data_IF_193307106311
#
_entry.id   IF_193307106311
#
_cell.length_a   1.000
_cell.length_b   1.000
_cell.length_c   1.000
_cell.angle_alpha   90.00
_cell.angle_beta   90.00
_cell.angle_gamma   90.00
#
_symmetry.space_group_name_H-M   'P 1'
#
loop_
_entity.id
_entity.type
_entity.pdbx_description
1 polymer ?
#
# COMPACT_ATOMS: atom_id res chain seq x y z
N UNK A 1 28.61 10.77 46.68
CA UNK A 1 29.05 11.01 45.28
C UNK A 1 28.67 9.86 44.20
N UNK A 2 28.73 8.34 44.79
CA UNK A 2 29.09 7.72 43.57
C UNK A 2 27.57 6.51 43.17
N UNK A 3 26.90 6.91 44.18
CA UNK A 3 25.53 6.21 44.26
C UNK A 3 24.99 6.74 43.41
N UNK A 4 24.49 8.16 42.95
CA UNK A 4 23.84 9.02 42.61
C UNK A 4 24.30 9.02 41.25
N UNK A 5 25.85 8.93 40.83
CA UNK A 5 26.43 8.73 39.30
C UNK A 5 25.89 7.24 38.65
N UNK A 6 25.90 6.14 39.69
CA UNK A 6 25.71 4.72 39.16
C UNK A 6 24.21 4.59 38.45
N UNK A 7 23.10 5.62 39.86
CA UNK A 7 22.18 5.35 39.37
C UNK A 7 21.43 6.55 37.84
N UNK A 8 21.76 7.70 38.06
CA UNK A 8 21.88 8.40 36.90
C UNK A 8 22.27 7.41 35.57
N UNK A 9 23.37 6.55 35.78
CA UNK A 9 24.13 5.88 34.70
C UNK A 9 23.37 4.81 34.00
N UNK A 10 22.53 3.91 34.91
CA UNK A 10 21.39 2.94 34.79
C UNK A 10 20.13 3.88 34.28
N UNK A 11 19.52 4.44 34.20
CA UNK A 11 18.37 5.37 33.93
C UNK A 11 18.57 5.59 32.79
N UNK A 12 19.59 6.07 32.72
CA UNK A 12 20.56 6.44 31.16
C UNK A 12 20.42 5.01 29.86
N UNK A 13 20.95 4.44 30.68
CA UNK A 13 21.06 2.58 30.30
C UNK A 13 19.47 2.24 29.35
N UNK A 14 18.50 2.63 30.99
CA UNK A 14 17.32 1.80 30.45
C UNK A 14 16.89 2.69 28.85
N UNK A 15 16.54 3.92 29.18
CA UNK A 15 15.72 4.52 27.91
C UNK A 15 16.51 4.56 26.21
N UNK A 16 18.39 4.12 26.27
CA UNK A 16 19.01 3.57 25.58
C UNK A 16 18.74 2.56 25.05
N UNK A 17 17.95 1.62 25.81
CA UNK A 17 17.28 0.19 25.53
C UNK A 17 15.99 0.05 25.02
N UNK A 18 15.26 1.44 24.93
CA UNK A 18 13.51 1.71 25.14
C UNK A 18 14.01 2.74 23.46
N UNK A 19 14.85 3.19 23.08
CA UNK A 19 14.76 3.91 22.11
C UNK A 19 15.50 2.95 21.18
N UNK A 20 16.36 2.40 21.32
CA UNK A 20 17.06 1.33 20.77
C UNK A 20 15.75 0.27 20.15
N UNK A 21 14.98 -0.30 20.83
CA UNK A 21 14.00 -1.15 20.34
C UNK A 21 12.79 -0.55 19.62
N UNK A 22 12.27 1.09 19.90
CA UNK A 22 11.63 1.79 19.71
C UNK A 22 12.46 1.92 17.98
N UNK A 23 13.81 2.12 17.40
CA UNK A 23 13.95 2.26 16.57
C UNK A 23 13.94 1.01 15.19
N UNK A 24 13.95 -0.01 16.27
CA UNK A 24 14.08 -1.06 15.68
C UNK A 24 12.50 -1.65 15.38
N UNK A 25 11.41 -1.33 16.10
CA UNK A 25 9.95 -1.45 15.60
C UNK A 25 9.81 -0.27 14.41
N UNK A 26 10.26 0.93 14.52
CA UNK A 26 9.95 1.83 13.29
C UNK A 26 10.90 1.18 12.01
N UNK A 27 12.19 0.41 12.21
CA UNK A 27 12.44 0.23 11.07
C UNK A 27 11.43 -1.70 10.45
N UNK A 28 11.14 -2.15 11.09
CA UNK A 28 10.34 -3.01 10.79
C UNK A 28 9.10 -2.74 10.05
N UNK A 29 8.36 -1.84 10.73
CA UNK A 29 7.06 -0.57 10.28
C UNK A 29 7.70 -0.44 9.06
N UNK A 30 8.86 0.11 8.36
CA UNK A 30 8.95 0.54 7.16
C UNK A 30 9.01 -0.44 6.56
N UNK A 31 9.97 -1.58 6.58
CA UNK A 31 10.23 -3.06 6.28
C UNK A 31 8.79 -3.90 5.68
N UNK A 32 7.82 -3.87 6.89
CA UNK A 32 6.41 -4.50 6.37
C UNK A 32 5.67 -4.02 6.47
N UNK A 33 5.40 -2.38 6.48
CA UNK A 33 4.22 -1.67 6.09
C UNK A 33 4.78 -1.10 4.45
N UNK A 34 4.04 -1.75 3.44
CA UNK A 34 3.67 -1.16 2.34
C UNK A 34 2.75 -0.02 2.29
N UNK A 35 3.84 1.76 2.64
CA UNK A 35 3.08 2.73 2.50
C UNK A 35 3.14 2.61 4.15
N UNK A 36 3.54 3.33 4.96
CA UNK A 36 3.80 4.26 5.17
C UNK A 36 3.37 5.78 4.95
N UNK A 37 2.30 6.19 4.49
CA UNK A 37 1.77 7.54 3.61
C UNK A 37 2.31 8.22 4.63
N UNK A 38 2.66 9.14 4.05
CA UNK A 38 2.69 10.90 5.03
C UNK A 38 1.95 11.10 4.82
N UNK A 39 0.75 11.45 6.61
CA UNK A 39 -0.48 11.88 6.20
C UNK A 39 -0.30 13.29 5.85
N UNK A 40 -0.80 13.43 4.41
CA UNK A 40 -0.52 14.75 3.56
C UNK A 40 -1.89 15.03 3.00
N UNK A 41 -3.31 14.53 3.14
CA UNK A 41 -4.48 15.23 2.35
C UNK A 41 -5.88 13.96 3.15
N UNK A 42 -6.45 14.42 4.32
CA UNK A 42 -8.02 14.39 3.91
C UNK A 42 -8.57 12.66 4.20
N UNK A 43 -8.66 12.40 5.32
CA UNK A 43 -9.79 11.69 6.11
C UNK A 43 -11.05 12.04 4.90
N UNK A 44 -11.17 11.29 3.74
CA UNK A 44 -12.29 11.54 3.39
C UNK A 44 -12.83 10.32 3.67
N UNK A 45 -13.77 10.89 4.68
CA UNK A 45 -15.20 9.90 5.09
C UNK A 45 -15.72 8.66 3.89
N UNK A 46 -15.26 7.79 3.50
CA UNK A 46 -16.25 6.71 2.78
C UNK A 46 -17.43 6.81 3.14
N UNK A 47 -17.92 7.39 2.07
CA UNK A 47 -19.86 7.16 1.56
C UNK A 47 -19.65 5.94 0.85
N UNK A 48 -20.17 5.43 1.69
CA UNK A 48 -20.47 3.78 1.83
C UNK A 48 -21.78 3.62 1.08
N UNK A 49 -22.40 3.84 -0.34
CA UNK A 49 -23.53 4.38 -0.87
C UNK A 49 -23.47 4.53 -1.85
N UNK A 50 -22.55 3.73 -2.81
CA UNK A 50 -22.63 3.48 -4.55
C UNK A 50 -22.20 2.14 -5.19
N UNK A 51 -23.74 1.95 -5.67
CA UNK A 51 -24.45 0.79 -6.12
C UNK A 51 -23.07 0.54 -7.63
N UNK A 52 -22.72 -0.49 -7.57
CA UNK A 52 -21.88 -0.45 -8.61
C UNK A 52 -22.97 -0.64 -10.13
N UNK A 53 -22.21 -0.12 -11.15
CA UNK A 53 -23.50 0.21 -12.35
C UNK A 53 -23.33 -1.47 -13.14
N UNK A 54 -24.41 -1.98 -13.51
CA UNK A 54 -25.39 -3.07 -14.22
C UNK A 54 -24.36 -3.80 -14.99
N UNK A 55 -22.93 -3.47 -15.71
CA UNK A 55 -22.70 -3.99 -17.12
C UNK A 55 -21.06 -4.43 -17.09
N UNK A 56 -20.51 -4.51 -15.89
CA UNK A 56 -18.98 -5.37 -16.09
C UNK A 56 -18.81 -6.86 -15.86
N UNK A 57 -18.31 -7.31 -16.44
CA UNK A 57 -18.05 -8.98 -16.09
C UNK A 57 -17.83 -8.85 -14.27
N UNK A 58 -18.70 -9.03 -13.58
CA UNK A 58 -18.70 -7.99 -12.13
C UNK A 58 -17.63 -8.93 -11.09
N UNK A 59 -17.13 -10.03 -11.49
CA UNK A 59 -16.23 -10.89 -10.88
C UNK A 59 -14.81 -10.28 -11.27
N UNK A 60 -14.42 -10.06 -12.84
CA UNK A 60 -13.07 -9.54 -12.93
C UNK A 60 -12.70 -8.40 -12.48
N UNK A 61 -14.23 -7.21 -12.76
CA UNK A 61 -14.17 -5.76 -12.41
C UNK A 61 -13.21 -5.66 -10.31
N UNK A 62 -14.45 -6.73 -9.83
CA UNK A 62 -14.17 -6.90 -8.55
C UNK A 62 -13.17 -7.28 -7.60
N UNK A 63 -12.60 -8.11 -8.58
CA UNK A 63 -10.81 -8.52 -8.70
C UNK A 63 -9.82 -7.43 -8.97
N UNK A 64 -10.15 -6.92 -9.88
CA UNK A 64 -9.46 -5.22 -10.21
C UNK A 64 -9.46 -4.63 -9.16
N UNK A 65 -10.43 -4.11 -8.54
CA UNK A 65 -10.09 -3.31 -8.00
C UNK A 65 -9.89 -3.85 -6.25
N UNK A 66 -9.89 -4.86 -5.76
CA UNK A 66 -9.27 -5.77 -4.94
C UNK A 66 -7.91 -5.68 -5.09
N UNK A 67 -6.78 -6.42 -6.07
CA UNK A 67 -5.71 -6.44 -6.57
C UNK A 67 -5.21 -4.95 -6.49
N UNK A 68 -6.02 -4.06 -6.82
CA UNK A 68 -5.53 -2.69 -6.96
C UNK A 68 -6.07 -1.83 -5.73
N UNK A 69 -6.42 -2.53 -4.45
CA UNK A 69 -7.07 -1.64 -3.54
C UNK A 69 -8.03 -0.09 -3.40
N UNK A 70 -8.38 -0.40 -4.46
CA UNK A 70 -9.56 1.02 -5.42
C UNK A 70 -11.26 0.87 -5.19
N UNK A 71 -11.53 1.91 -4.36
CA UNK A 71 -12.51 1.51 -4.55
C UNK A 71 -13.52 2.40 -6.08
N UNK A 72 -14.70 1.63 -6.36
CA UNK A 72 -15.90 2.11 -7.03
C UNK A 72 -15.93 3.35 -7.40
N UNK A 73 -15.40 4.31 -6.21
CA UNK A 73 -15.37 5.86 -5.96
C UNK A 73 -14.55 6.61 -6.54
N UNK A 74 -13.17 5.77 -6.77
CA UNK A 74 -12.25 6.61 -6.88
C UNK A 74 -11.84 6.70 -8.16
N UNK A 75 -10.74 7.10 -9.16
CA UNK A 75 -10.88 8.13 -10.53
C UNK A 75 -10.11 7.26 -11.29
N UNK A 76 -9.73 7.33 -12.46
CA UNK A 76 -9.30 6.97 -13.44
C UNK A 76 -7.27 7.53 -12.72
N UNK A 77 -7.20 8.78 -13.03
CA UNK A 77 -5.88 9.08 -11.68
C UNK A 77 -5.35 8.05 -11.00
N UNK A 78 -6.17 7.61 -9.75
CA UNK A 78 -5.62 6.92 -8.72
C UNK A 78 -5.31 5.39 -9.40
N UNK A 79 -6.24 4.94 -10.15
CA UNK A 79 -6.37 3.47 -10.83
C UNK A 79 -4.66 3.77 -11.41
N UNK A 80 -4.61 4.68 -12.05
CA UNK A 80 -3.43 4.64 -13.03
C UNK A 80 -1.95 4.69 -12.40
N UNK A 81 -2.20 5.63 -11.24
CA UNK A 81 -1.11 5.66 -10.27
C UNK A 81 -0.89 4.50 -9.63
N UNK A 82 -2.26 3.04 -9.30
CA UNK A 82 -1.66 2.50 -8.62
C UNK A 82 -1.05 1.11 -9.49
N UNK A 83 -1.66 1.09 -10.49
CA UNK A 83 -1.39 0.10 -11.34
C UNK A 83 0.52 0.35 -11.43
N UNK A 84 0.64 1.86 -12.34
CA UNK A 84 2.18 1.91 -12.32
C UNK A 84 3.29 1.45 -10.89
N UNK A 85 2.96 1.77 -9.41
CA UNK A 85 3.15 1.12 -8.59
C UNK A 85 3.54 -0.44 -9.03
N UNK A 86 2.39 -1.02 -8.73
CA UNK A 86 2.86 -2.30 -8.85
C UNK A 86 3.48 -2.85 -9.87
N UNK A 87 3.34 -2.37 -10.91
CA UNK A 87 4.12 -2.86 -12.02
C UNK A 87 5.47 -2.76 -12.07
N UNK A 88 6.07 -1.48 -11.03
CA UNK A 88 7.17 -1.50 -10.93
C UNK A 88 7.82 -1.75 -10.01
N UNK A 89 7.01 -2.48 -8.84
CA UNK A 89 7.54 -3.37 -7.70
C UNK A 89 7.67 -4.84 -8.28
N UNK A 90 6.46 -5.05 -9.27
CA UNK A 90 6.98 -6.57 -9.74
C UNK A 90 7.98 -6.70 -10.95
N UNK A 91 8.27 -5.47 -11.59
CA UNK A 91 9.56 -5.36 -12.34
C UNK A 91 11.01 -5.38 -11.69
N UNK A 92 10.98 -4.82 -9.97
CA UNK A 92 12.21 -5.04 -9.09
C UNK A 92 12.32 -6.23 -8.40
N UNK A 93 11.02 -7.28 -8.72
CA UNK A 93 11.01 -8.31 -7.60
C UNK A 93 12.47 -9.28 -8.19
N UNK A 94 12.26 -9.96 -7.24
CA UNK A 94 13.23 -11.09 -7.57
C UNK A 94 12.64 -12.61 -8.04
N UNK A 95 11.42 -12.29 -9.04
CA UNK A 95 11.11 -12.89 -9.59
C UNK A 95 11.59 -13.60 -10.97
N UNK A 96 11.10 -15.39 -11.21
CA UNK A 96 11.88 -15.58 -12.81
C UNK A 96 11.40 -14.37 -13.70
N UNK A 97 11.90 -14.61 -14.68
CA UNK A 97 11.49 -13.52 -15.86
C UNK A 97 10.37 -14.00 -16.54
N UNK A 98 10.22 -15.46 -16.51
CA UNK A 98 8.63 -15.89 -16.96
C UNK A 98 7.57 -16.04 -16.04
N UNK A 99 7.91 -15.71 -14.83
CA UNK A 99 6.69 -15.45 -13.64
C UNK A 99 6.69 -14.21 -13.62
N UNK A 100 7.34 -13.03 -14.11
CA UNK A 100 6.89 -11.90 -13.92
C UNK A 100 6.88 -11.27 -15.26
N UNK A 101 6.91 -12.18 -16.82
CA UNK A 101 6.03 -11.54 -17.82
C UNK A 101 4.22 -12.00 -17.33
N UNK A 102 4.58 -13.17 -16.77
CA UNK A 102 2.89 -13.86 -16.62
C UNK A 102 2.23 -12.79 -15.71
N UNK A 103 2.79 -12.26 -14.32
CA UNK A 103 2.26 -11.46 -13.47
C UNK A 103 1.63 -10.31 -13.91
N UNK A 104 2.81 -9.99 -14.85
CA UNK A 104 2.59 -8.62 -15.45
C UNK A 104 1.54 -8.65 -16.33
N UNK A 105 1.22 -9.58 -17.30
CA UNK A 105 0.39 -9.67 -18.03
C UNK A 105 -0.85 -10.25 -17.53
N UNK A 106 -1.69 -10.83 -16.35
CA UNK A 106 -2.54 -10.45 -15.68
C UNK A 106 -2.76 -9.41 -14.61
N UNK A 107 -1.94 -8.39 -14.62
CA UNK A 107 -1.67 -6.99 -14.09
C UNK A 107 -2.01 -6.05 -14.88
N UNK A 108 -1.96 -6.25 -15.85
CA UNK A 108 -2.22 -5.67 -17.16
C UNK A 108 -3.87 -5.79 -17.59
N UNK A 109 -4.06 -7.06 -17.90
CA UNK A 109 -5.90 -7.86 -18.14
C UNK A 109 -6.66 -6.86 -16.68
N UNK A 110 -6.19 -7.01 -15.89
CA UNK A 110 -7.01 -6.64 -15.20
C UNK A 110 -7.19 -4.52 -14.77
N UNK A 111 -6.41 -4.14 -15.38
CA UNK A 111 -6.04 -2.62 -15.33
C UNK A 111 -6.87 -2.13 -16.71
N UNK A 112 -6.60 -2.61 -18.01
CA UNK A 112 -7.87 -2.60 -18.65
C UNK A 112 -8.84 -2.59 -18.52
N UNK A 113 -9.69 -3.85 -17.50
CA UNK A 113 -10.76 -3.55 -17.28
C UNK A 113 -11.47 -2.53 -16.49
N UNK A 114 -10.63 -1.84 -16.01
CA UNK A 114 -10.91 -0.47 -14.89
C UNK A 114 -10.30 0.43 -15.88
N UNK A 115 -9.87 0.49 -16.71
CA UNK A 115 -9.79 1.29 -17.97
C UNK A 115 -11.07 1.90 -18.55
N UNK A 116 -11.40 0.53 -19.04
CA UNK A 116 -12.73 0.43 -19.30
C UNK A 116 -13.89 1.10 -18.36
N UNK A 117 -13.84 0.61 -17.38
CA UNK A 117 -14.91 1.24 -16.08
C UNK A 117 -14.64 2.74 -16.15
N UNK A 118 -13.90 3.03 -15.85
CA UNK A 118 -13.67 4.53 -15.48
C UNK A 118 -14.30 5.36 -16.68
N UNK A 119 -13.76 5.00 -18.05
CA UNK A 119 -13.95 5.53 -19.52
C UNK A 119 -15.53 5.42 -19.22
N UNK A 120 -16.17 4.83 -19.02
CA UNK A 120 -17.70 4.48 -19.73
C UNK A 120 -18.53 4.88 -17.83
N UNK A 121 -17.74 5.65 -17.08
CA UNK A 121 -18.16 6.23 -15.91
C UNK A 121 -18.00 7.58 -15.88
N UNK A 122 -17.42 8.17 -16.96
CA UNK A 122 -17.02 9.77 -17.62
C UNK A 122 -18.11 9.83 -18.10
#
# INVERSE_FOLDING_TARGET
>A
MTITFGVIFFILQIIAIFLLIYALILMFRIITSPEAGTDVGNQRKVTKNAAPPDNVNDEMLKKAFKTFGLSPSDGYPEASYRYYLIRKWLQSSDLDEQEKAKRIAELDALFDVLADYYTKKS
#
